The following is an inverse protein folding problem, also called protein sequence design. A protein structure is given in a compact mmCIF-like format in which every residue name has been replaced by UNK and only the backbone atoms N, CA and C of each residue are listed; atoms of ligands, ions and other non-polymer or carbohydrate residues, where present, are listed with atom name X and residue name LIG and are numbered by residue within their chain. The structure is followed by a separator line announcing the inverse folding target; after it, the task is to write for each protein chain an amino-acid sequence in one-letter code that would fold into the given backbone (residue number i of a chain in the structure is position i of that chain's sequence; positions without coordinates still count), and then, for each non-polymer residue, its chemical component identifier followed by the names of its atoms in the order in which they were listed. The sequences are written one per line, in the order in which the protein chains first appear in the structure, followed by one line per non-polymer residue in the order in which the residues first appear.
data_IF_250335480820
#
_entry.id   IF_250335480820
#
_cell.length_a   1.000
_cell.length_b   1.000
_cell.length_c   1.000
_cell.angle_alpha   90.00
_cell.angle_beta   90.00
_cell.angle_gamma   90.00
#
_symmetry.space_group_name_H-M   'P 1'
#
loop_
_entity.id
_entity.type
_entity.pdbx_description
1 polymer ?
#
# COMPACT_ATOMS: atom_id res chain seq x y z
N UNK A 1 -8.70 16.47 -7.53
CA UNK A 1 -8.21 14.72 -8.42
C UNK A 1 -6.87 14.36 -7.29
N UNK A 2 -6.38 14.82 -6.20
CA UNK A 2 -5.62 13.90 -5.40
C UNK A 2 -6.45 13.42 -3.92
N UNK A 3 -7.33 14.22 -3.74
CA UNK A 3 -8.34 13.37 -2.68
C UNK A 3 -8.92 11.67 -3.75
N UNK A 4 -9.62 11.99 -4.35
CA UNK A 4 -10.47 11.13 -5.19
C UNK A 4 -9.18 9.96 -5.14
N UNK A 5 -7.80 9.51 -5.26
CA UNK A 5 -6.45 9.08 -5.41
C UNK A 5 -6.39 8.67 -3.49
N UNK A 6 -6.38 9.45 -2.79
CA UNK A 6 -6.18 9.30 -1.61
C UNK A 6 -7.66 8.55 -0.91
N UNK A 7 -8.18 8.70 -1.44
CA UNK A 7 -9.68 8.19 -0.65
C UNK A 7 -9.51 6.48 -1.44
N UNK A 8 -9.27 6.30 -2.69
CA UNK A 8 -9.27 5.05 -2.91
C UNK A 8 -8.06 4.39 -2.59
N UNK A 9 -7.00 4.50 -2.24
CA UNK A 9 -6.00 3.92 -1.65
C UNK A 9 -5.90 3.82 -0.54
N UNK A 10 -6.47 4.56 0.39
CA UNK A 10 -7.37 4.63 2.04
C UNK A 10 -7.85 2.93 2.11
N UNK A 11 -9.22 3.23 1.13
CA UNK A 11 -10.22 2.02 1.07
C UNK A 11 -9.59 0.78 0.50
N UNK A 12 -8.58 0.70 -0.39
CA UNK A 12 -7.72 -0.40 -0.48
C UNK A 12 -7.26 -1.22 0.35
N UNK A 13 -6.03 -0.39 0.97
CA UNK A 13 -5.80 -0.40 1.87
C UNK A 13 -6.36 -1.62 3.38
N UNK A 14 -7.24 -0.52 3.80
CA UNK A 14 -8.24 -0.61 4.34
C UNK A 14 -8.75 -2.97 4.67
N UNK A 15 -8.89 -2.77 3.06
CA UNK A 15 -9.72 -4.09 2.74
C UNK A 15 -8.09 -5.06 2.84
N UNK A 16 -6.89 -4.88 2.05
CA UNK A 16 -6.15 -5.59 2.35
C UNK A 16 -5.27 -5.88 3.96
N UNK A 17 -5.48 -4.73 4.65
CA UNK A 17 -5.23 -4.85 6.26
C UNK A 17 -6.30 -5.84 6.84
N UNK A 18 -7.81 -6.15 6.28
CA UNK A 18 -8.52 -6.51 6.85
C UNK A 18 -8.51 -7.73 6.36
N UNK A 19 -7.85 -8.38 4.78
CA UNK A 19 -7.43 -9.58 4.61
C UNK A 19 -6.55 -10.61 5.32
N UNK A 20 -5.25 -9.27 5.55
CA UNK A 20 -4.28 -9.86 6.13
C UNK A 20 -4.58 -10.64 7.96
N UNK A 21 -5.13 -10.03 8.28
CA UNK A 21 -6.24 -10.36 9.58
C UNK A 21 -6.88 -11.49 9.74
N UNK A 22 -7.59 -11.40 8.56
CA UNK A 22 -8.72 -13.04 8.60
C UNK A 22 -7.35 -14.17 8.15
N UNK A 23 -6.62 -13.76 7.22
CA UNK A 23 -5.79 -14.91 6.88
C UNK A 23 -4.74 -15.43 8.44
N UNK A 24 -4.38 -14.24 9.30
CA UNK A 24 -3.53 -14.60 10.34
C UNK A 24 -4.70 -15.73 11.45
N UNK A 25 -6.06 -15.09 11.53
CA UNK A 25 -6.52 -15.34 12.68
C UNK A 25 -7.09 -16.90 12.24
N UNK A 26 -7.26 -17.17 10.97
CA UNK A 26 -7.89 -18.70 10.25
C UNK A 26 -6.65 -19.28 10.80
N UNK A 27 -5.33 -19.17 10.11
CA UNK A 27 -3.86 -19.86 10.26
C UNK A 27 -3.39 -20.21 11.55
N UNK A 28 -3.92 -19.31 12.39
CA UNK A 28 -3.41 -19.26 13.88
C UNK A 28 -4.88 -20.32 15.22
N UNK A 29 -5.52 -20.15 14.58
CA UNK A 29 -6.39 -21.22 15.28
C UNK A 29 -7.69 -20.21 15.76
N UNK A 30 -7.94 -19.29 15.60
CA UNK A 30 -8.36 -18.52 16.71
C UNK A 30 -10.10 -18.51 16.37
N UNK A 31 -11.02 -18.62 17.64
CA UNK A 31 -12.45 -19.41 17.73
C UNK A 31 -12.99 -18.51 18.73
N UNK A 32 -13.60 -17.92 18.14
CA UNK A 32 -14.50 -16.01 18.79
C UNK A 32 -15.64 -16.79 20.05
N UNK A 33 -15.58 -18.16 19.84
CA UNK A 33 -16.38 -18.74 20.74
C UNK A 33 -15.55 -19.59 22.14
N UNK A 34 -14.61 -19.34 22.41
CA UNK A 34 -13.98 -19.96 23.58
C UNK A 34 -13.23 -18.47 24.41
N UNK A 35 -13.58 -18.77 25.69
CA UNK A 35 -13.53 -17.31 27.07
C UNK A 35 -11.91 -16.93 27.10
N UNK A 36 -11.17 -18.56 26.68
CA UNK A 36 -9.56 -17.92 26.73
C UNK A 36 -8.95 -18.44 25.41
N UNK A 37 -8.57 -18.02 24.76
CA UNK A 37 -7.70 -18.05 23.53
C UNK A 37 -6.71 -19.48 23.72
N UNK A 38 -6.17 -19.98 22.50
CA UNK A 38 -4.85 -20.24 22.80
C UNK A 38 -3.76 -19.74 22.62
N UNK A 39 -2.84 -20.60 23.30
CA UNK A 39 -1.15 -19.65 23.27
C UNK A 39 -0.65 -19.13 21.53
N UNK A 40 -1.11 -20.15 20.64
CA UNK A 40 -0.98 -20.27 18.83
C UNK A 40 -1.93 -18.88 18.64
N UNK A 41 -3.01 -19.03 19.21
CA UNK A 41 -3.71 -17.67 18.58
C UNK A 41 -3.94 -16.63 19.07
N UNK A 42 -3.07 -16.33 20.34
CA UNK A 42 -2.45 -15.47 20.91
C UNK A 42 -1.12 -14.98 20.00
N UNK A 43 -0.42 -15.67 19.59
CA UNK A 43 0.62 -15.45 18.79
C UNK A 43 0.81 -14.91 17.25
N UNK A 44 -0.53 -15.46 16.97
CA UNK A 44 -1.01 -14.99 16.04
C UNK A 44 -1.43 -13.63 15.73
N UNK A 45 -2.45 -13.01 16.99
CA UNK A 45 -2.10 -11.93 17.13
C UNK A 45 -1.59 -10.83 17.18
N UNK A 46 -0.20 -11.32 17.97
CA UNK A 46 0.88 -11.00 18.05
C UNK A 46 1.49 -10.21 16.54
N UNK A 47 1.27 -11.49 15.81
CA UNK A 47 2.22 -11.57 14.55
C UNK A 47 1.60 -10.22 13.50
N UNK A 48 -0.20 -10.43 13.71
CA UNK A 48 -0.80 -9.30 12.59
C UNK A 48 -0.49 -7.74 13.41
N UNK A 49 -0.56 -7.60 14.11
CA UNK A 49 -0.10 -6.03 14.90
C UNK A 49 1.83 -5.57 14.46
N UNK A 50 2.31 -6.88 14.73
CA UNK A 50 4.16 -6.38 14.49
C UNK A 50 4.37 -6.81 12.88
N UNK A 51 4.48 -8.21 12.47
CA UNK A 51 5.27 -8.44 11.89
C UNK A 51 4.52 -8.03 10.24
N UNK A 52 3.73 -8.15 10.52
CA UNK A 52 2.12 -7.40 8.67
C UNK A 52 2.92 -6.16 8.79
N UNK A 53 2.34 -5.56 9.47
CA UNK A 53 2.53 -3.60 9.13
C UNK A 53 4.28 -3.67 9.23
N UNK A 54 5.41 -4.22 9.71
CA UNK A 54 6.39 -4.45 9.10
C UNK A 54 6.77 -4.88 7.75
N UNK A 55 6.13 -5.61 7.38
CA UNK A 55 5.99 -6.07 6.10
C UNK A 55 5.82 -5.16 5.08
N UNK A 56 4.42 -4.63 5.21
CA UNK A 56 4.26 -3.27 4.74
C UNK A 56 5.31 -2.53 4.27
N UNK A 57 5.82 -2.15 5.57
CA UNK A 57 6.94 -1.02 5.53
C UNK A 57 7.74 -1.40 4.67
N UNK A 58 8.23 -2.47 5.21
CA UNK A 58 9.72 -2.76 4.18
C UNK A 58 9.82 -2.98 2.46
N UNK A 59 8.16 -3.66 2.20
CA UNK A 59 7.90 -3.33 0.39
C UNK A 59 7.71 -2.09 0.25
N UNK A 60 7.01 -1.13 0.87
CA UNK A 60 7.07 0.53 1.07
C UNK A 60 8.88 0.88 0.30
N UNK A 61 9.18 0.30 1.46
CA UNK A 61 10.82 1.11 1.50
C UNK A 61 11.70 0.15 0.04
N UNK A 62 11.11 -0.57 -0.36
CA UNK A 62 11.76 -1.51 -1.66
C UNK A 62 11.22 -0.49 -2.49
N UNK A 63 10.12 -0.30 -2.77
CA UNK A 63 9.34 0.93 -3.45
C UNK A 63 9.75 1.71 -3.82
N UNK A 64 9.80 2.58 -2.83
CA UNK A 64 10.68 3.61 -3.12
C UNK A 64 12.52 4.03 -3.58
N UNK A 65 13.04 2.61 -3.71
CA UNK A 65 14.46 2.51 -4.37
C UNK A 65 14.25 2.69 -5.72
N UNK A 66 13.05 1.82 -6.17
CA UNK A 66 12.50 2.41 -7.32
C UNK A 66 12.26 3.82 -8.24
N UNK A 67 11.24 4.29 -6.94
CA UNK A 67 10.92 5.67 -7.14
C UNK A 67 10.80 6.42 -7.09
N UNK A 68 13.14 7.21 -6.62
CA UNK A 68 13.30 8.00 -5.89
C UNK A 68 12.91 9.34 -5.62
N UNK A 69 12.39 9.67 -4.60
CA UNK A 69 11.29 11.43 -4.37
C UNK A 69 12.62 12.19 -4.08
N UNK A 70 13.40 12.08 -5.58
CA UNK A 70 14.74 13.58 -5.29
C UNK A 70 13.88 14.60 -6.28
N UNK A 71 14.63 16.05 -5.84
CA UNK A 71 13.81 17.06 -6.57
C UNK A 71 14.12 16.87 -7.87
N UNK A 72 15.67 16.51 -8.48
CA UNK A 72 16.22 16.02 -9.61
C UNK A 72 15.30 14.96 -10.50
N UNK A 73 14.67 14.02 -9.74
CA UNK A 73 13.93 13.22 -10.92
C UNK A 73 12.47 13.80 -11.29
N UNK A 74 11.81 14.59 -9.89
CA UNK A 74 10.42 15.51 -9.83
C UNK A 74 10.51 16.57 -11.42
N UNK A 75 12.03 17.41 -11.11
CA UNK A 75 12.10 18.32 -12.66
C UNK A 75 12.37 17.98 -13.90
N UNK A 76 13.30 16.41 -13.77
CA UNK A 76 12.97 15.67 -14.98
C UNK A 76 11.30 15.20 -15.63
N UNK A 77 10.77 14.90 -14.38
CA UNK A 77 9.51 14.59 -14.83
C UNK A 77 8.62 15.19 -15.31
N UNK A 78 8.68 16.86 -14.76
CA UNK A 78 7.82 17.87 -14.85
C UNK A 78 8.17 18.45 -16.48
N UNK A 79 9.63 18.19 -16.69
CA UNK A 79 9.74 18.59 -18.06
C UNK A 79 9.48 17.67 -19.40
N UNK A 80 9.32 15.98 -19.55
CA UNK A 80 8.92 15.29 -19.68
C UNK A 80 7.24 15.41 -19.84
N UNK A 81 6.90 15.67 -18.72
CA UNK A 81 5.55 16.18 -19.29
C UNK A 81 4.88 16.99 -19.97
N UNK A 82 5.63 18.49 -20.29
CA UNK A 82 5.84 19.33 -20.49
C UNK A 82 5.63 19.31 -22.25
N UNK A 83 6.68 18.28 -22.91
CA UNK A 83 7.07 17.92 -23.99
C UNK A 83 6.22 16.97 -24.76
N UNK A 84 5.28 16.34 -23.99
CA UNK A 84 4.28 15.22 -23.50
C UNK A 84 2.67 16.40 -24.31
N UNK A 85 2.53 17.61 -23.27
CA UNK A 85 1.64 18.10 -23.82
C UNK A 85 1.86 19.09 -24.94
N UNK A 86 2.67 19.34 -25.54
CA UNK A 86 3.16 20.33 -26.45
C UNK A 86 3.02 19.07 -27.64
N UNK A 87 3.40 17.51 -27.63
CA UNK A 87 3.14 17.04 -28.39
C UNK A 87 1.67 16.17 -29.07
N UNK A 88 1.01 16.44 -27.84
CA UNK A 88 -0.67 16.49 -28.10
C UNK A 88 -1.09 17.64 -28.53
N UNK A 89 -0.64 18.83 -28.35
CA UNK A 89 -1.12 19.97 -29.05
C UNK A 89 -0.70 20.51 -30.33
N UNK A 90 0.03 19.45 -30.74
CA UNK A 90 0.63 19.66 -32.20
C UNK A 90 0.10 18.88 -33.26
N UNK A 91 -0.09 17.72 -32.08
CA UNK A 91 -1.33 16.46 -33.08
C UNK A 91 -2.70 17.07 -33.07
N UNK A 92 -3.57 17.70 -32.37
CA UNK A 92 -4.71 18.20 -32.05
C UNK A 92 -5.19 19.19 -33.45
N UNK A 93 -3.87 20.20 -33.92
CA UNK A 93 -3.45 21.33 -34.77
C UNK A 93 -3.69 20.38 -36.15
N UNK A 94 -3.21 18.88 -36.32
CA UNK A 94 -2.99 18.79 -37.82
C UNK A 94 -4.58 18.38 -37.90
#
# INVERSE_FOLDING_TARGET
TYGGIGAFIARLSMILSAFALIIVQLTSGFNPNLETQTPQALTGLRISISIVPAIGLLIGLIIFKFYPLTLAKFTDQQEKLKELHQVRLDKLKK
#
